data_IF_729182551115
#
_entry.id   IF_729182551115
#
_cell.length_a   1.000
_cell.length_b   1.000
_cell.length_c   1.000
_cell.angle_alpha   90.00
_cell.angle_beta   90.00
_cell.angle_gamma   90.00
#
_symmetry.space_group_name_H-M   'P 1'
#
loop_
_entity.id
_entity.type
_entity.pdbx_description
1 polymer ?
#
# COMPACT_ATOMS: atom_id res chain seq x y z
N UNK A 1 3.78 27.61 0.43
CA UNK A 1 3.34 26.16 1.69
C UNK A 1 3.96 25.03 0.80
N UNK A 2 5.08 24.76 1.59
CA UNK A 2 5.69 23.56 1.56
C UNK A 2 4.55 22.29 2.04
N UNK A 3 4.46 21.36 1.14
CA UNK A 3 3.76 20.18 1.06
C UNK A 3 4.44 19.85 2.36
N UNK A 4 3.61 19.19 3.55
CA UNK A 4 4.26 17.65 4.02
C UNK A 4 4.12 16.42 3.64
N UNK A 5 5.04 16.07 2.74
CA UNK A 5 4.92 14.86 2.52
C UNK A 5 4.49 13.21 3.13
N UNK A 6 3.03 13.17 3.05
CA UNK A 6 2.78 12.15 4.18
C UNK A 6 3.17 10.73 3.80
N UNK A 7 3.97 9.83 4.66
CA UNK A 7 4.32 8.44 3.62
C UNK A 7 3.67 7.89 4.62
N UNK A 8 3.32 6.60 3.78
CA UNK A 8 2.41 5.65 4.37
C UNK A 8 3.20 4.03 3.84
N UNK A 9 3.00 3.18 4.49
CA UNK A 9 3.38 1.80 4.19
C UNK A 9 2.04 0.75 3.36
N UNK A 10 2.90 0.06 2.19
CA UNK A 10 1.95 -0.56 1.49
C UNK A 10 2.53 -1.93 1.71
N UNK A 11 2.05 -2.83 1.25
CA UNK A 11 2.00 -4.02 1.13
C UNK A 11 1.39 -4.27 -0.18
N UNK A 12 1.79 -5.25 -0.87
CA UNK A 12 1.13 -5.30 -2.12
C UNK A 12 1.72 -6.72 -2.95
N UNK A 13 0.52 -7.43 -3.33
CA UNK A 13 1.50 -8.66 -3.84
C UNK A 13 1.87 -8.68 -4.76
N UNK A 14 2.97 -9.46 -5.76
CA UNK A 14 3.74 -9.59 -7.15
C UNK A 14 2.86 -10.10 -7.99
N UNK A 15 1.89 -11.10 -7.74
CA UNK A 15 1.57 -11.94 -8.52
C UNK A 15 -0.41 -11.85 -8.87
N UNK A 16 -0.39 -11.12 -8.20
CA UNK A 16 -1.76 -10.37 -8.09
C UNK A 16 -1.94 -9.21 -7.89
N UNK A 17 -3.39 -8.54 -7.74
CA UNK A 17 -3.80 -6.80 -7.94
C UNK A 17 -3.85 -6.76 -6.42
N UNK A 18 -4.14 -7.71 -5.23
CA UNK A 18 -4.00 -7.62 -3.79
C UNK A 18 -2.92 -6.26 -3.23
N UNK A 19 -3.26 -5.56 -2.41
CA UNK A 19 -2.41 -4.79 -1.38
C UNK A 19 -3.43 -3.95 -0.22
N UNK A 20 -2.72 -3.30 0.92
CA UNK A 20 -3.37 -3.04 1.47
C UNK A 20 -2.42 -2.31 2.32
N UNK A 21 -3.02 -0.72 2.78
CA UNK A 21 -1.82 0.48 3.19
C UNK A 21 -2.07 1.11 4.03
N UNK A 22 -1.29 1.77 4.73
CA UNK A 22 -2.00 2.68 6.17
C UNK A 22 -1.93 3.77 5.97
N UNK A 23 -2.74 4.02 4.57
CA UNK A 23 -3.52 5.15 4.46
C UNK A 23 -5.15 5.16 4.93
N UNK A 24 -5.37 3.79 4.58
CA UNK A 24 -6.88 3.31 4.94
C UNK A 24 -6.92 2.41 6.84
N UNK A 25 -5.66 1.64 6.61
CA UNK A 25 -5.88 0.54 7.74
C UNK A 25 -4.53 1.17 8.96
N UNK A 26 -4.94 0.68 10.09
CA UNK A 26 -3.58 0.55 11.32
C UNK A 26 -2.33 -0.28 10.58
N UNK A 27 -1.18 0.01 11.10
CA UNK A 27 0.29 -0.77 10.81
C UNK A 27 -0.19 -2.24 11.05
N UNK A 28 -1.05 -2.46 12.21
CA UNK A 28 -1.16 -3.33 12.79
C UNK A 28 -1.97 -4.29 11.69
N UNK A 29 -3.10 -3.46 11.56
CA UNK A 29 -3.96 -4.86 10.30
C UNK A 29 -3.42 -4.72 8.82
N UNK A 30 -2.28 -3.60 8.42
CA UNK A 30 -1.71 -4.07 6.91
C UNK A 30 -1.29 -5.43 7.08
N UNK A 31 0.00 -5.46 8.51
CA UNK A 31 0.70 -6.27 8.82
C UNK A 31 -0.21 -7.96 8.75
N UNK A 32 -1.02 -8.11 9.30
CA UNK A 32 -1.90 -8.69 9.64
C UNK A 32 -3.03 -9.64 8.57
N UNK A 33 -3.11 -8.81 7.49
CA UNK A 33 -4.00 -8.86 6.05
C UNK A 33 -2.90 -9.42 5.13
N UNK A 34 -1.50 -8.80 5.52
CA UNK A 34 -0.90 -9.69 4.32
C UNK A 34 -0.50 -10.68 4.88
N UNK A 35 -0.10 -11.36 6.12
CA UNK A 35 -0.33 -12.65 6.27
C UNK A 35 -0.98 -13.88 6.02
N UNK A 36 -2.64 -13.13 6.29
CA UNK A 36 -3.25 -13.87 5.55
C UNK A 36 -3.91 -14.10 4.24
N UNK A 37 -3.35 -12.63 3.43
CA UNK A 37 -3.23 -13.28 1.77
C UNK A 37 -1.49 -14.37 1.92
N UNK A 38 -0.94 -14.37 2.13
CA UNK A 38 0.28 -15.32 2.19
C UNK A 38 -0.19 -16.84 2.35
N UNK A 39 -0.90 -16.73 3.74
CA UNK A 39 -1.60 -18.80 4.01
C UNK A 39 -2.43 -18.73 2.62
N UNK A 40 -3.24 -17.64 2.65
CA UNK A 40 -4.52 -18.48 1.52
C UNK A 40 -3.89 -18.35 0.32
N UNK A 41 -2.52 -18.26 -0.11
CA UNK A 41 -2.72 -17.67 -1.56
C UNK A 41 -0.96 -18.24 -2.06
N UNK A 42 -0.27 -18.04 -1.01
CA UNK A 42 1.52 -18.58 -1.37
C UNK A 42 1.89 -17.66 -2.04
N UNK A 43 1.18 -16.54 -2.44
CA UNK A 43 1.86 -15.14 -3.59
C UNK A 43 3.10 -14.48 -2.66
N UNK A 44 3.49 -14.13 -3.26
CA UNK A 44 5.10 -13.00 -2.79
C UNK A 44 4.22 -11.38 -2.35
N UNK A 45 4.82 -11.10 -1.03
CA UNK A 45 4.19 -10.24 -0.72
C UNK A 45 5.59 -9.11 -0.67
N UNK A 46 5.36 -7.81 -1.09
CA UNK A 46 6.76 -7.08 -0.78
C UNK A 46 5.81 -5.83 -0.19
N UNK A 47 6.79 -4.93 0.60
CA UNK A 47 6.64 -3.43 1.72
C UNK A 47 7.23 -2.69 1.05
N UNK A 48 6.80 -1.79 0.96
CA UNK A 48 6.94 -0.27 0.31
C UNK A 48 6.46 1.12 1.23
N UNK A 49 7.40 2.21 1.34
CA UNK A 49 7.21 3.11 1.67
C UNK A 49 6.63 4.17 0.23
N UNK A 50 5.27 4.42 0.59
CA UNK A 50 4.56 5.33 -0.55
C UNK A 50 4.72 6.65 -0.27
N UNK A 51 5.26 7.79 -0.56
CA UNK A 51 4.61 9.08 -0.64
C UNK A 51 3.00 9.25 -1.43
N UNK A 52 1.95 9.98 0.04
CA UNK A 52 1.00 10.34 -0.35
C UNK A 52 1.36 11.89 -1.14
N UNK A 53 0.87 11.87 -2.25
CA UNK A 53 0.72 12.94 -3.06
C UNK A 53 -0.49 13.28 -2.51
N UNK A 54 -0.57 14.20 -1.44
CA UNK A 54 -2.28 14.96 -0.73
C UNK A 54 -2.65 15.99 -2.06
N UNK A 55 -3.64 15.60 -2.68
CA UNK A 55 -3.86 16.32 -3.68
C UNK A 55 -3.84 16.01 -5.25
N UNK A 56 -3.25 15.05 -5.71
CA UNK A 56 -2.89 14.87 -7.42
C UNK A 56 -3.81 14.09 -7.80
N UNK A 57 -4.59 13.93 -8.29
CA UNK A 57 -5.46 12.49 -9.07
C UNK A 57 -4.22 12.51 -10.42
N UNK A 58 -3.31 11.38 -10.38
CA UNK A 58 -2.51 10.98 -11.76
C UNK A 58 -3.79 10.40 -12.53
N UNK A 59 -4.61 10.97 -12.92
CA UNK A 59 -5.89 10.58 -13.74
C UNK A 59 -5.50 11.41 -15.10
N UNK A 60 -4.70 11.46 -15.95
CA UNK A 60 -4.37 11.74 -17.20
C UNK A 60 -2.87 11.37 -17.90
N UNK A 61 -2.76 10.60 -18.74
CA UNK A 61 -1.83 10.17 -19.87
C UNK A 61 -1.99 9.45 -20.46
N UNK A 62 -3.12 9.34 -21.05
CA UNK A 62 -3.35 8.77 -22.84
C UNK A 62 -3.96 9.41 -23.44
#
# INVERSE_FOLDING_TARGET
MKGCLVTYHRNYCTDCDWSASTEIHSRHEVARRAIEHFCETHHTIVSDRAPALDGISLSDSR
#
